data_IF_069620180348
#
_entry.id   IF_069620180348
#
_cell.length_a   1.000
_cell.length_b   1.000
_cell.length_c   1.000
_cell.angle_alpha   90.00
_cell.angle_beta   90.00
_cell.angle_gamma   90.00
#
_symmetry.space_group_name_H-M   'P 1'
#
loop_
_entity.id
_entity.type
_entity.pdbx_description
1 polymer ?
#
# COMPACT_ATOMS: atom_id res chain seq x y z
N UNK A 1 9.06 23.29 -4.05
CA UNK A 1 9.03 22.20 -4.53
C UNK A 1 8.11 21.54 -3.68
N UNK A 2 7.20 20.89 -3.68
CA UNK A 2 6.22 19.87 -3.09
C UNK A 2 7.67 18.51 -2.00
N UNK A 3 8.18 18.61 -1.37
CA UNK A 3 8.63 17.14 -0.77
C UNK A 3 8.28 16.20 -1.19
N UNK A 4 8.73 15.13 -2.02
CA UNK A 4 8.28 13.93 -2.29
C UNK A 4 8.23 13.19 -1.18
N UNK A 5 7.42 13.29 -0.71
CA UNK A 5 6.95 12.23 0.68
C UNK A 5 6.76 11.03 -0.64
N UNK A 6 7.98 10.38 -0.40
CA UNK A 6 8.26 9.21 -1.34
C UNK A 6 6.76 8.52 -1.65
N UNK A 7 6.51 8.51 -3.06
CA UNK A 7 4.94 7.50 -3.67
C UNK A 7 5.36 6.54 -3.27
N UNK A 8 6.60 5.77 -2.59
CA UNK A 8 7.17 4.57 -2.37
C UNK A 8 6.62 4.36 -0.42
N UNK A 9 6.07 5.31 -0.25
CA UNK A 9 6.06 4.93 1.58
C UNK A 9 4.74 5.12 1.58
N UNK A 10 4.00 5.37 0.56
CA UNK A 10 2.44 5.31 0.67
C UNK A 10 2.63 3.57 -0.06
N UNK A 11 2.80 3.26 -0.82
CA UNK A 11 3.13 2.02 -1.60
C UNK A 11 3.35 0.78 0.16
N UNK A 12 4.37 0.89 0.87
CA UNK A 12 4.89 0.29 1.71
C UNK A 12 3.70 0.01 2.97
N UNK A 13 3.54 1.51 3.17
CA UNK A 13 1.77 1.52 3.50
C UNK A 13 0.79 0.55 3.69
N UNK A 14 0.56 0.79 2.57
CA UNK A 14 -0.46 -0.51 1.80
C UNK A 14 -0.19 -2.08 2.15
N UNK A 15 0.99 -2.67 2.05
CA UNK A 15 1.09 -3.72 2.32
C UNK A 15 1.11 -3.38 4.55
N UNK A 16 1.44 -2.92 4.88
CA UNK A 16 1.69 -2.48 5.96
C UNK A 16 -0.12 -2.82 6.91
N UNK A 17 -0.79 -1.95 5.96
CA UNK A 17 -2.08 -0.89 7.05
C UNK A 17 -2.85 -2.66 6.07
N UNK A 18 -2.96 -3.25 5.48
CA UNK A 18 -3.48 -4.47 4.76
C UNK A 18 -2.45 -5.93 4.20
N UNK A 19 -2.12 -6.16 5.33
CA UNK A 19 -1.02 -7.35 5.10
C UNK A 19 -1.62 -8.95 4.64
N UNK A 20 -2.99 -8.96 4.73
CA UNK A 20 -3.41 -10.02 4.10
C UNK A 20 -3.65 -10.03 2.78
N UNK A 21 -4.80 -9.48 2.37
CA UNK A 21 -4.98 -8.32 0.97
C UNK A 21 -3.82 -8.13 0.40
N UNK A 22 -2.74 -7.78 0.73
CA UNK A 22 -1.47 -7.60 -0.19
C UNK A 22 -0.66 -9.08 -0.42
N UNK A 23 -0.86 -9.81 0.86
CA UNK A 23 -0.21 -11.25 0.37
C UNK A 23 -1.25 -11.75 -1.06
N UNK A 24 -2.72 -11.74 -0.57
CA UNK A 24 -3.41 -12.24 -1.45
C UNK A 24 -3.23 -11.59 -3.52
N UNK A 25 -2.97 -10.38 -2.84
CA UNK A 25 -2.98 -9.77 -4.28
C UNK A 25 -1.18 -9.76 -4.94
N UNK A 26 -0.26 -9.64 -3.92
CA UNK A 26 0.73 -10.15 -4.90
C UNK A 26 1.37 -11.27 -4.60
N UNK A 27 1.06 -11.70 -3.75
CA UNK A 27 1.63 -13.53 -3.93
C UNK A 27 0.67 -14.28 -3.22
N UNK A 28 -0.28 -14.09 -4.22
CA UNK A 28 -1.74 -15.14 -3.79
C UNK A 28 -1.48 -16.85 -3.68
N UNK A 29 0.18 -17.56 -4.06
CA UNK A 29 0.63 -18.93 -4.00
C UNK A 29 0.63 -18.96 -2.00
N UNK A 30 1.52 -18.06 -1.99
CA UNK A 30 2.26 -17.72 -0.49
C UNK A 30 1.08 -17.38 0.60
N UNK A 31 -0.73 -17.03 0.22
CA UNK A 31 -1.47 -16.26 0.99
C UNK A 31 -1.85 -17.05 1.58
N UNK A 32 -1.97 -17.21 3.12
CA UNK A 32 -2.26 -18.03 4.72
C UNK A 32 -4.03 -17.93 4.25
N UNK A 33 -4.68 -19.14 4.90
CA UNK A 33 -5.81 -19.57 5.37
C UNK A 33 -6.36 -18.09 6.08
N UNK A 34 -7.75 -18.03 5.50
CA UNK A 34 -8.83 -16.92 6.41
C UNK A 34 -8.77 -16.66 7.66
N UNK A 35 -8.44 -17.70 8.50
CA UNK A 35 -7.88 -17.85 9.92
C UNK A 35 -6.84 -17.49 10.07
N UNK A 36 -5.58 -17.31 9.35
CA UNK A 36 -4.17 -17.46 9.39
C UNK A 36 -3.88 -15.95 9.63
N UNK A 37 -3.14 -15.18 11.29
CA UNK A 37 -3.09 -14.30 11.49
C UNK A 37 -1.29 -13.54 10.81
N UNK A 38 -1.85 -13.08 9.82
CA UNK A 38 -0.84 -12.06 9.23
C UNK A 38 -0.06 -10.67 10.14
N UNK A 39 1.60 -10.85 10.28
CA UNK A 39 2.36 -10.18 10.12
C UNK A 39 3.62 -9.28 9.71
N UNK A 40 3.62 -8.35 9.38
CA UNK A 40 5.14 -8.06 8.48
C UNK A 40 6.44 -7.82 9.37
N UNK A 41 7.30 -7.90 9.38
CA UNK A 41 8.15 -7.76 10.49
C UNK A 41 9.51 -6.73 9.35
N UNK A 42 10.14 -6.23 9.69
CA UNK A 42 11.26 -5.44 8.85
C UNK A 42 12.25 -6.78 9.13
N UNK A 43 12.90 -6.86 8.00
CA UNK A 43 14.25 -7.65 7.48
C UNK A 43 15.22 -7.20 8.17
N UNK A 44 16.52 -7.42 8.85
CA UNK A 44 17.42 -6.95 9.21
C UNK A 44 18.06 -6.79 7.99
N UNK A 45 18.90 -5.80 7.56
CA UNK A 45 19.79 -5.62 6.53
C UNK A 45 21.45 -6.59 6.90
N UNK A 46 21.65 -7.71 6.00
CA UNK A 46 22.30 -8.44 6.20
C UNK A 46 21.73 -9.77 6.84
N UNK A 47 20.77 -10.52 7.09
CA UNK A 47 19.97 -11.15 7.32
C UNK A 47 20.02 -12.13 5.69
N UNK A 48 20.89 -13.09 6.09
CA UNK A 48 20.28 -14.12 4.24
C UNK A 48 18.89 -14.55 4.33
N UNK A 49 18.50 -14.07 3.48
CA UNK A 49 16.85 -14.49 3.37
C UNK A 49 17.12 -16.16 2.84
N UNK A 50 16.56 -17.18 3.60
CA UNK A 50 16.36 -18.33 3.23
C UNK A 50 14.46 -18.14 3.13
N UNK A 51 14.21 -18.49 1.72
CA UNK A 51 12.83 -18.46 1.40
C UNK A 51 11.93 -19.07 2.63
N UNK A 52 11.31 -18.68 3.61
CA UNK A 52 10.47 -19.63 4.59
C UNK A 52 9.08 -19.70 4.03
N UNK A 53 9.12 -20.93 3.59
CA UNK A 53 7.29 -21.46 3.34
C UNK A 53 6.72 -21.00 4.17
N UNK A 54 5.75 -20.38 4.16
CA UNK A 54 5.25 -19.75 5.72
C UNK A 54 4.28 -20.87 6.04
N UNK A 55 4.72 -21.15 7.13
CA UNK A 55 3.71 -22.85 8.06
C UNK A 55 3.13 -21.49 8.56
N UNK A 56 1.88 -21.85 9.13
CA UNK A 56 0.99 -21.34 9.70
C UNK A 56 1.13 -21.68 11.40
N UNK A 57 1.12 -20.68 11.69
CA UNK A 57 1.27 -20.78 13.25
C UNK A 57 0.36 -21.29 13.80
N UNK A 58 0.52 -22.81 14.32
CA UNK A 58 -0.07 -23.76 15.16
C UNK A 58 -0.37 -23.32 16.33
N UNK A 59 -1.62 -23.04 16.94
CA UNK A 59 -2.02 -23.04 18.50
C UNK A 59 -0.65 -23.44 19.02
N UNK A 60 -0.48 -23.01 20.08
CA UNK A 60 0.41 -22.87 21.30
C UNK A 60 -0.20 -23.58 22.16
N UNK A 61 -0.79 -24.69 22.32
CA UNK A 61 -2.00 -25.54 23.15
C UNK A 61 -0.43 -26.18 24.43
N UNK A 62 -0.71 -25.59 25.87
CA UNK A 62 0.56 -25.86 26.78
C UNK A 62 0.93 -27.10 26.58
N UNK A 63 2.39 -26.74 27.00
CA UNK A 63 3.49 -28.55 27.80
C UNK A 63 4.47 -28.93 26.88
N UNK A 64 5.67 -28.65 27.51
CA UNK A 64 6.79 -29.22 27.57
C UNK A 64 7.25 -29.67 26.16
N UNK A 65 8.29 -29.53 25.26
CA UNK A 65 9.26 -30.08 25.32
C UNK A 65 10.57 -29.11 24.24
N UNK A 66 11.56 -28.87 24.63
CA UNK A 66 12.83 -28.31 24.26
C UNK A 66 12.86 -28.15 22.47
N UNK A 67 12.95 -27.41 21.32
CA UNK A 67 12.80 -27.86 20.41
C UNK A 67 14.77 -28.13 20.30
N UNK A 68 14.83 -28.90 19.06
CA UNK A 68 16.00 -29.96 18.79
C UNK A 68 15.75 -29.63 18.30
N UNK A 69 17.25 -28.92 16.94
CA UNK A 69 18.07 -28.23 16.34
C UNK A 69 17.59 -28.93 15.21
N UNK A 70 17.41 -27.97 13.91
CA UNK A 70 16.78 -29.16 12.61
C UNK A 70 18.20 -29.38 11.99
N UNK A 71 17.87 -30.58 11.58
CA UNK A 71 18.62 -31.20 10.98
C UNK A 71 18.06 -30.92 9.09
N UNK A 72 19.54 -30.26 8.10
CA UNK A 72 19.27 -30.22 6.83
C UNK A 72 19.06 -31.66 6.11
N UNK A 73 17.76 -31.68 5.30
CA UNK A 73 17.62 -32.50 4.63
C UNK A 73 17.89 -32.45 3.27
N UNK A 74 19.48 -32.58 2.51
CA UNK A 74 19.69 -31.89 1.73
C UNK A 74 18.85 -32.54 0.25
N UNK A 75 17.75 -33.33 0.34
CA UNK A 75 17.48 -34.45 -0.60
C UNK A 75 15.71 -34.42 -0.84
N UNK A 76 14.78 -33.63 -0.40
CA UNK A 76 13.53 -33.28 -1.08
C UNK A 76 13.35 -32.33 -1.60
N UNK A 77 13.39 -32.30 -3.24
CA UNK A 77 12.47 -31.64 -4.14
C UNK A 77 13.71 -30.65 -5.05
N UNK A 78 14.54 -31.04 -5.90
CA UNK A 78 14.70 -30.03 -6.81
C UNK A 78 13.39 -28.96 -7.04
N UNK A 79 14.25 -27.57 -7.38
CA UNK A 79 12.82 -26.90 -8.07
C UNK A 79 12.63 -27.70 -9.66
N UNK A 80 11.18 -27.59 -9.59
CA UNK A 80 10.86 -27.47 -11.07
C UNK A 80 11.30 -26.22 -11.64
N UNK A 81 12.54 -26.45 -12.06
CA UNK A 81 13.26 -25.17 -13.61
C UNK A 81 11.58 -24.88 -14.49
N UNK A 82 11.45 -23.32 -14.15
CA UNK A 82 10.54 -22.89 -14.40
C UNK A 82 9.93 -21.38 -14.29
N UNK A 83 10.65 -21.19 -12.17
CA UNK A 83 9.85 -19.96 -11.84
C UNK A 83 10.94 -18.98 -12.15
N UNK A 84 11.31 -18.27 -13.01
CA UNK A 84 11.88 -16.59 -13.03
C UNK A 84 11.47 -16.14 -11.71
N UNK A 85 12.52 -15.30 -11.05
CA UNK A 85 12.33 -14.60 -9.95
C UNK A 85 11.61 -13.47 -10.38
N UNK A 86 10.15 -13.28 -11.21
CA UNK A 86 8.96 -12.47 -10.91
C UNK A 86 8.19 -12.65 -10.03
N UNK A 87 8.61 -11.95 -8.87
CA UNK A 87 7.43 -11.50 -8.35
C UNK A 87 6.10 -10.81 -9.23
N UNK A 88 5.27 -10.85 -9.13
CA UNK A 88 4.24 -10.40 -10.44
C UNK A 88 4.55 -9.15 -10.32
N UNK A 89 5.35 -7.75 -11.23
CA UNK A 89 5.40 -6.40 -11.39
C UNK A 89 3.99 -5.84 -11.31
N UNK A 90 2.75 -5.71 -10.42
CA UNK A 90 1.87 -5.20 -10.60
C UNK A 90 1.39 -4.14 -11.73
N UNK A 91 2.78 -4.17 -12.59
CA UNK A 91 2.23 -3.32 -13.66
C UNK A 91 2.31 -4.08 -15.12
N UNK A 92 2.15 -5.62 -14.90
CA UNK A 92 1.81 -6.81 -15.63
C UNK A 92 0.43 -6.75 -15.13
N UNK A 93 -0.42 -6.74 -14.41
CA UNK A 93 -1.37 -6.90 -14.02
C UNK A 93 -2.26 -6.17 -15.01
N UNK A 94 -3.58 -7.33 -15.13
CA UNK A 94 -4.17 -6.39 -15.98
C UNK A 94 -5.87 -5.72 -15.11
N UNK A 95 -5.85 -4.45 -15.07
CA UNK A 95 -7.19 -4.17 -14.51
C UNK A 95 -7.85 -4.61 -14.54
N UNK A 96 -8.49 -4.94 -15.51
CA UNK A 96 -10.38 -5.60 -16.09
C UNK A 96 -9.85 -6.72 -15.03
N UNK A 97 -9.24 -7.75 -14.11
CA UNK A 97 -9.64 -8.56 -13.39
C UNK A 97 -9.73 -8.23 -12.01
N UNK A 98 -9.91 -6.86 -11.80
CA UNK A 98 -9.92 -6.54 -10.44
C UNK A 98 -10.64 -5.14 -10.47
N UNK A 99 -11.76 -4.91 -11.04
CA UNK A 99 -12.55 -3.62 -11.44
C UNK A 99 -13.59 -3.92 -10.42
N UNK A 100 -13.66 -5.15 -9.74
CA UNK A 100 -14.54 -5.13 -9.06
C UNK A 100 -14.22 -6.14 -7.70
N UNK A 101 -13.35 -6.18 -7.46
CA UNK A 101 -12.89 -6.84 -6.53
C UNK A 101 -13.21 -6.53 -5.00
N UNK A 102 -13.38 -7.46 -4.23
CA UNK A 102 -13.55 -7.44 -2.35
C UNK A 102 -11.83 -6.78 -2.22
N UNK A 103 -11.05 -7.58 -2.39
CA UNK A 103 -9.68 -6.69 -1.84
C UNK A 103 -9.57 -5.38 -1.97
N UNK A 104 -9.20 -4.88 -0.91
CA UNK A 104 -8.89 -3.03 -1.06
C UNK A 104 -7.57 -2.81 -1.63
N UNK A 105 -6.33 -3.62 -1.57
CA UNK A 105 -4.67 -3.58 -2.09
C UNK A 105 -5.44 -3.49 -3.60
N UNK A 106 -6.05 -4.83 -3.78
CA UNK A 106 -6.13 -4.48 -5.63
C UNK A 106 -6.99 -3.13 -5.52
N UNK A 107 -7.99 -2.82 -5.48
CA UNK A 107 -8.71 -1.43 -5.72
C UNK A 107 -8.04 -0.61 -5.85
N UNK A 108 -6.80 -0.08 -4.62
CA UNK A 108 -6.37 0.91 -4.82
C UNK A 108 -5.05 1.10 -5.28
N UNK A 109 -4.95 -0.03 -5.91
CA UNK A 109 -3.57 -0.43 -7.51
C UNK A 109 -4.01 -0.60 -8.40
N UNK A 110 -5.17 -0.31 -8.92
CA UNK A 110 -6.08 -0.17 -10.24
C UNK A 110 -5.16 0.75 -10.64
N UNK A 111 -4.61 2.01 -10.48
CA UNK A 111 -4.15 3.19 -11.37
C UNK A 111 -2.75 2.42 -11.69
N UNK A 112 -2.05 1.60 -11.30
CA UNK A 112 -0.37 0.84 -11.42
C UNK A 112 -1.01 -0.03 -12.45
N UNK A 113 -2.06 -0.24 -12.78
CA UNK A 113 -2.15 -1.83 -13.52
C UNK A 113 -1.86 -1.57 -14.89
N UNK A 114 -1.93 -2.59 -15.76
CA UNK A 114 -2.14 -2.36 -17.11
C UNK A 114 -3.65 -2.43 -17.59
N UNK A 115 -4.12 -0.94 -18.41
CA UNK A 115 -5.07 -0.80 -18.66
C UNK A 115 -5.66 -1.21 -19.79
N UNK A 116 -6.58 -2.03 -20.72
CA UNK A 116 -6.48 -2.17 -21.57
C UNK A 116 -8.30 -1.78 -22.89
N UNK A 117 -8.19 -0.59 -23.41
CA UNK A 117 -9.51 -0.70 -23.62
C UNK A 117 -10.40 -0.18 -22.40
N UNK A 118 -10.24 -0.15 -21.19
CA UNK A 118 -10.73 0.79 -20.53
C UNK A 118 -10.86 2.04 -20.19
N UNK A 119 -11.49 3.37 -20.16
CA UNK A 119 -11.47 4.43 -20.02
C UNK A 119 -11.05 4.63 -18.16
N UNK A 120 -9.64 5.70 -18.89
CA UNK A 120 -8.70 5.87 -16.71
C UNK A 120 -9.80 6.49 -16.36
N UNK A 121 -10.66 6.99 -16.44
CA UNK A 121 -11.37 7.76 -15.77
C UNK A 121 -12.76 7.02 -15.38
N UNK A 122 -12.94 5.58 -15.78
CA UNK A 122 -13.61 4.44 -15.02
C UNK A 122 -12.87 3.77 -14.46
N UNK A 123 -11.33 3.25 -14.73
CA UNK A 123 -10.59 2.76 -13.55
C UNK A 123 -10.56 3.27 -12.48
N UNK A 124 -10.04 4.80 -12.67
CA UNK A 124 -10.41 5.82 -11.69
C UNK A 124 -11.41 5.93 -10.61
N UNK A 125 -12.46 5.98 -10.95
CA UNK A 125 -13.97 5.50 -10.31
C UNK A 125 -14.27 4.35 -9.57
N UNK A 126 -13.77 3.35 -10.47
CA UNK A 126 -13.65 1.63 -9.56
C UNK A 126 -12.72 1.66 -8.50
N UNK A 127 -11.35 2.19 -8.42
CA UNK A 127 -10.14 2.58 -7.46
C UNK A 127 -11.00 3.30 -6.51
N UNK A 128 -11.34 4.24 -6.52
CA UNK A 128 -12.06 5.34 -5.10
C UNK A 128 -13.33 4.29 -4.69
N UNK A 129 -14.23 3.94 -5.87
CA UNK A 129 -15.27 3.53 -5.07
C UNK A 129 -14.87 1.92 -4.32
N UNK A 130 -14.16 1.63 -4.71
CA UNK A 130 -13.64 0.41 -4.13
C UNK A 130 -12.98 0.50 -2.88
N UNK A 131 -12.06 1.62 -2.51
CA UNK A 131 -11.72 1.91 -1.36
C UNK A 131 -12.90 2.38 -0.27
N UNK A 132 -14.01 3.50 -1.13
CA UNK A 132 -14.89 3.73 0.16
C UNK A 132 -16.13 2.93 0.58
N UNK A 133 -15.95 1.85 -0.32
CA UNK A 133 -16.57 0.66 -0.09
C UNK A 133 -15.81 -0.09 1.35
N UNK A 134 -14.92 -0.28 0.91
CA UNK A 134 -14.17 -1.34 1.83
C UNK A 134 -13.78 -0.86 3.16
N UNK A 135 -12.66 0.16 3.38
CA UNK A 135 -12.22 0.87 3.76
C UNK A 135 -13.43 1.71 4.67
N UNK A 136 -13.48 1.70 6.30
CA UNK A 136 -13.65 2.28 7.20
C UNK A 136 -13.23 3.66 7.80
N UNK A 137 -11.83 3.17 8.17
CA UNK A 137 -11.36 4.27 8.87
C UNK A 137 -10.87 5.55 8.18
N UNK A 138 -11.21 6.69 8.59
CA UNK A 138 -11.07 8.37 7.59
C UNK A 138 -9.75 8.82 7.75
N UNK A 139 -8.57 7.91 8.02
CA UNK A 139 -7.48 8.63 7.74
C UNK A 139 -6.50 7.29 6.83
N UNK A 140 -7.07 6.44 6.47
CA UNK A 140 -6.50 5.36 5.93
C UNK A 140 -7.49 5.52 4.42
N UNK A 141 -8.45 6.01 4.38
CA UNK A 141 -9.80 6.66 3.04
C UNK A 141 -8.59 8.07 2.71
N UNK A 142 -8.00 8.68 3.53
CA UNK A 142 -7.80 10.10 3.04
C UNK A 142 -6.73 9.86 2.62
N UNK A 143 -5.47 9.04 2.86
CA UNK A 143 -4.09 8.58 2.50
C UNK A 143 -4.24 7.77 1.36
N UNK A 144 -5.20 6.54 1.13
CA UNK A 144 -5.20 5.93 -0.27
C UNK A 144 -5.95 6.71 -1.59
N UNK A 145 -7.17 7.96 -1.09
CA UNK A 145 -7.39 8.92 -1.83
C UNK A 145 -6.05 9.69 -2.59
N UNK A 146 -5.08 10.03 -1.90
CA UNK A 146 -4.60 10.69 -2.27
C UNK A 146 -3.58 9.93 -2.74
N UNK A 147 -3.15 8.84 -2.71
CA UNK A 147 -2.51 7.51 -3.09
C UNK A 147 -3.04 7.00 -5.22
N UNK A 148 -4.54 7.14 -5.05
CA UNK A 148 -5.11 6.91 -6.17
C UNK A 148 -5.03 7.98 -7.00
N UNK A 149 -4.86 9.36 -6.57
CA UNK A 149 -5.43 10.55 -7.57
C UNK A 149 -3.60 10.67 -8.70
N UNK A 150 -2.68 10.53 -7.16
CA UNK A 150 -0.91 10.56 -7.80
C UNK A 150 -0.95 9.90 -8.81
N UNK A 151 -1.23 8.76 -8.65
CA UNK A 151 -0.89 7.67 -9.59
C UNK A 151 -1.96 7.39 -10.87
N UNK A 152 -2.96 7.58 -10.70
CA UNK A 152 -4.18 7.61 -11.99
C UNK A 152 -3.68 8.79 -12.75
N UNK A 153 -2.93 9.84 -12.60
CA UNK A 153 -2.63 10.90 -13.08
C UNK A 153 -3.79 11.40 -14.08
N UNK A 154 -5.23 11.79 -13.37
CA UNK A 154 -5.57 12.36 -14.50
C UNK A 154 -6.01 14.07 -14.64
N UNK A 155 -5.98 14.21 -16.33
CA UNK A 155 -6.34 15.49 -16.50
C UNK A 155 -7.32 16.19 -16.03
N UNK A 156 -7.56 17.73 -15.81
CA UNK A 156 -8.53 18.36 -15.23
C UNK A 156 -9.73 18.01 -15.79
N UNK A 157 -9.60 17.70 -17.03
CA UNK A 157 -10.71 17.36 -18.00
C UNK A 157 -11.73 16.02 -17.70
N UNK A 158 -10.54 15.10 -17.39
CA UNK A 158 -10.63 13.80 -16.84
C UNK A 158 -11.42 13.91 -15.79
N UNK A 159 -10.43 14.72 -14.51
CA UNK A 159 -11.00 14.73 -13.30
C UNK A 159 -12.39 15.44 -13.32
N UNK A 160 -12.84 16.29 -14.04
CA UNK A 160 -14.14 17.22 -14.32
C UNK A 160 -15.22 15.97 -14.49
N UNK A 161 -15.18 15.18 -15.73
CA UNK A 161 -15.84 14.52 -15.87
C UNK A 161 -16.32 13.12 -14.90
N UNK A 162 -15.22 12.81 -14.10
CA UNK A 162 -15.24 12.17 -12.80
C UNK A 162 -16.30 12.59 -12.37
N UNK A 163 -16.10 14.10 -11.98
CA UNK A 163 -16.99 14.43 -10.99
C UNK A 163 -18.23 14.20 -11.24
N UNK A 164 -18.43 14.90 -12.83
CA UNK A 164 -19.74 15.29 -13.54
C UNK A 164 -20.52 13.34 -13.30
N UNK A 165 -19.80 12.49 -13.39
CA UNK A 165 -20.41 11.19 -13.70
C UNK A 165 -20.45 10.74 -12.44
N UNK A 166 -19.85 11.31 -11.15
CA UNK A 166 -19.58 10.22 -9.99
C UNK A 166 -19.76 11.68 -8.66
N UNK A 167 -21.64 12.13 -8.71
CA UNK A 167 -21.38 13.75 -8.18
C UNK A 167 -20.96 13.34 -6.44
N UNK A 168 -21.43 12.23 -5.65
CA UNK A 168 -21.12 12.46 -4.48
C UNK A 168 -19.75 11.98 -3.65
N UNK A 169 -19.24 10.76 -4.45
CA UNK A 169 -17.96 10.17 -4.58
C UNK A 169 -16.59 11.81 -5.04
N UNK A 170 -17.41 12.00 -6.43
CA UNK A 170 -16.76 13.33 -6.66
C UNK A 170 -16.44 14.67 -5.34
N UNK A 171 -17.37 14.69 -4.44
CA UNK A 171 -17.83 15.73 -3.10
C UNK A 171 -16.67 15.13 -2.73
N UNK A 172 -16.27 13.84 -1.79
CA UNK A 172 -16.46 13.86 -1.21
C UNK A 172 -14.31 13.57 -1.16
N UNK A 173 -13.99 13.41 -2.42
CA UNK A 173 -12.75 13.19 -3.16
C UNK A 173 -12.28 14.95 -3.23
N UNK A 174 -13.15 16.02 -3.43
CA UNK A 174 -12.90 16.68 -3.41
C UNK A 174 -12.24 17.58 -2.21
N UNK A 175 -13.25 17.54 -1.22
CA UNK A 175 -13.72 17.75 0.18
C UNK A 175 -12.42 17.10 1.01
N UNK A 176 -11.59 16.25 0.70
CA UNK A 176 -10.21 15.32 1.19
C UNK A 176 -8.96 16.26 0.83
N UNK A 177 -9.23 16.80 -0.50
CA UNK A 177 -8.18 17.28 -1.62
C UNK A 177 -7.81 18.54 -0.79
N UNK A 178 -9.26 19.33 -0.44
CA UNK A 178 -8.88 20.80 0.01
C UNK A 178 -8.62 20.36 1.42
N UNK A 179 -8.76 19.62 2.78
CA UNK A 179 -8.52 19.53 3.86
C UNK A 179 -7.02 19.06 3.97
N UNK A 180 -6.45 18.14 2.98
CA UNK A 180 -5.36 17.65 2.93
C UNK A 180 -4.53 19.25 2.44
N UNK A 181 -4.97 20.35 1.77
CA UNK A 181 -3.89 21.10 1.12
C UNK A 181 -3.90 22.07 2.48
N UNK A 182 -4.80 22.24 3.06
CA UNK A 182 -5.26 22.76 4.41
C UNK A 182 -4.32 22.80 5.87
N UNK A 183 -4.15 21.22 6.06
CA UNK A 183 -3.15 20.30 6.79
C UNK A 183 -2.01 20.93 6.22
N UNK A 184 -1.76 20.36 4.88
CA UNK A 184 0.06 20.78 4.30
C UNK A 184 0.71 21.63 4.54
N UNK A 185 -0.33 23.10 4.46
CA UNK A 185 -0.21 24.15 4.90
C UNK A 185 0.30 24.59 5.88
N UNK A 186 -0.26 24.02 6.72
CA UNK A 186 -0.21 24.23 8.15
C UNK A 186 1.39 23.67 8.75
N UNK A 187 1.06 22.54 8.62
CA UNK A 187 2.76 21.74 8.99
C UNK A 187 3.35 22.45 8.41
N UNK A 188 3.65 22.73 7.39
CA UNK A 188 4.45 23.90 6.32
C UNK A 188 4.71 25.02 7.40
N UNK A 189 3.99 25.81 8.05
CA UNK A 189 4.37 26.87 8.82
C UNK A 189 4.44 26.32 10.24
N UNK A 190 4.15 25.50 10.94
CA UNK A 190 4.83 25.02 11.67
C UNK A 190 6.48 24.55 11.68
N UNK A 191 6.55 23.55 10.79
CA UNK A 191 7.83 23.33 10.19
C UNK A 191 8.77 24.71 10.30
N UNK A 192 8.12 25.72 9.72
CA UNK A 192 8.88 26.60 9.24
C UNK A 192 9.24 27.69 10.33
N UNK A 193 8.49 27.47 11.48
CA UNK A 193 8.53 28.12 12.96
C UNK A 193 9.45 27.70 13.56
N UNK A 194 9.76 26.26 13.90
CA UNK A 194 10.68 25.01 14.65
C UNK A 194 11.79 25.60 13.91
N UNK A 195 12.26 25.49 12.86
CA UNK A 195 13.40 25.54 12.03
C UNK A 195 14.27 26.90 12.18
N UNK A 196 13.11 28.36 12.63
CA UNK A 196 13.56 29.69 12.53
C UNK A 196 14.01 29.37 14.03
N UNK A 197 13.21 29.09 14.99
CA UNK A 197 13.30 28.85 16.55
C UNK A 197 14.35 28.14 16.38
N UNK A 198 15.28 27.06 15.98
CA UNK A 198 16.20 26.44 16.10
C UNK A 198 17.26 27.26 15.96
N UNK A 199 17.48 28.01 14.24
CA UNK A 199 18.29 28.66 13.90
C UNK A 199 18.34 29.85 14.85
N UNK A 200 17.27 30.14 15.62
CA UNK A 200 18.05 31.10 16.55
C UNK A 200 18.74 30.85 17.51
N UNK A 201 17.90 29.51 18.11
CA UNK A 201 19.34 29.39 19.52
C UNK A 201 20.34 28.83 19.08
N UNK A 202 20.51 28.14 18.00
CA UNK A 202 21.99 28.21 17.19
C UNK A 202 22.68 28.92 17.36
N UNK A 203 22.19 30.17 16.77
CA UNK A 203 23.14 31.81 16.65
C UNK A 203 23.14 32.13 17.84
N UNK A 204 22.03 32.27 18.87
CA UNK A 204 22.37 32.75 20.28
C UNK A 204 22.99 32.29 20.99
N UNK A 205 23.71 31.06 20.95
CA UNK A 205 24.91 29.92 21.54
C UNK A 205 26.00 30.56 20.94
N UNK A 206 26.36 31.43 20.02
CA UNK A 206 27.33 32.11 19.59
C UNK A 206 28.15 33.50 20.12
N UNK A 207 27.35 33.96 20.91
CA UNK A 207 27.95 35.21 22.12
C UNK A 207 27.83 34.63 23.33
#
# INVERSE_FOLDING_TARGET
MADAVSHDQNFKNLIVDYPREALAFFAAEEAPGPEDDVHIAPVPVGAGLVPARARPAGVCETGGDEPRPYELDARASRPRSGAGSDLPSHRRARAERWLDSDNVVARVNLPNMHVTGHDRVEVYARAVSGLLEQETDGAKRAKYLDFIDIYAGLTDNELRRYRRLHPEEGSIVTGFFQRAREEGRAEGIERGIERRVRLLALKGAET
#
